data_IF_230207919434
#
_entry.id   IF_230207919434
#
_cell.length_a   1.000
_cell.length_b   1.000
_cell.length_c   1.000
_cell.angle_alpha   90.00
_cell.angle_beta   90.00
_cell.angle_gamma   90.00
#
_symmetry.space_group_name_H-M   'P 1'
#
loop_
_entity.id
_entity.type
_entity.pdbx_description
1 polymer ?
#
# COMPACT_ATOMS: atom_id res chain seq x y z
N UNK A 1 -13.17 14.51 25.30
CA UNK A 1 -14.83 13.70 24.51
C UNK A 1 -13.88 13.53 22.90
N UNK A 2 -14.32 12.42 22.15
CA UNK A 2 -13.81 11.94 21.01
C UNK A 2 -14.30 12.71 19.83
N UNK A 3 -14.07 12.88 18.45
CA UNK A 3 -14.99 13.20 17.40
C UNK A 3 -14.82 11.78 16.87
N UNK A 4 -15.70 11.08 16.16
CA UNK A 4 -15.53 10.12 15.27
C UNK A 4 -16.05 9.98 13.92
N UNK A 5 -15.04 10.29 13.04
CA UNK A 5 -15.20 10.45 11.60
C UNK A 5 -15.75 8.79 11.15
N UNK A 6 -16.93 8.36 10.85
CA UNK A 6 -17.58 7.30 9.93
C UNK A 6 -18.23 7.35 9.22
N UNK A 7 -18.04 7.07 7.64
CA UNK A 7 -18.94 7.20 6.83
C UNK A 7 -19.92 6.30 6.38
N UNK A 8 -20.04 5.22 6.90
CA UNK A 8 -21.12 4.12 7.36
C UNK A 8 -22.12 4.53 7.92
N UNK A 9 -21.65 5.17 9.33
CA UNK A 9 -22.38 5.52 10.39
C UNK A 9 -23.39 6.64 10.10
N UNK A 10 -23.02 8.14 9.33
CA UNK A 10 -23.15 9.36 9.06
C UNK A 10 -23.79 9.29 8.21
N UNK A 11 -25.04 9.55 8.33
CA UNK A 11 -26.33 9.62 6.84
C UNK A 11 -25.69 10.86 5.84
N UNK A 12 -25.01 11.93 6.48
CA UNK A 12 -24.61 13.11 5.56
C UNK A 12 -23.18 12.88 4.73
N UNK A 13 -22.39 11.97 5.16
CA UNK A 13 -21.27 11.50 4.29
C UNK A 13 -21.57 11.35 2.98
N UNK A 14 -20.86 12.12 2.17
CA UNK A 14 -21.48 12.25 0.74
C UNK A 14 -20.56 10.71 -0.10
N UNK A 15 -19.57 9.92 0.46
CA UNK A 15 -19.59 8.84 -0.43
C UNK A 15 -19.28 7.64 0.88
N UNK A 16 -20.09 6.82 0.76
CA UNK A 16 -19.81 5.44 1.75
C UNK A 16 -18.89 4.33 1.71
N UNK A 17 -18.70 4.25 -0.05
CA UNK A 17 -17.37 3.87 -0.55
C UNK A 17 -16.11 4.29 -0.38
N UNK A 18 -15.98 4.87 0.31
CA UNK A 18 -14.48 5.33 1.18
C UNK A 18 -13.87 4.89 1.74
N UNK A 19 -12.81 4.32 1.94
CA UNK A 19 -11.66 3.20 2.85
C UNK A 19 -11.60 4.32 4.15
N UNK A 20 -10.99 3.79 4.77
CA UNK A 20 -10.79 4.77 6.38
C UNK A 20 -9.58 5.88 5.56
N UNK A 21 -8.75 5.39 5.07
CA UNK A 21 -7.35 6.56 4.70
C UNK A 21 -7.78 7.38 3.93
N UNK A 22 -9.30 7.71 2.88
CA UNK A 22 -9.94 8.03 2.18
C UNK A 22 -10.94 9.24 3.18
N UNK A 23 -11.46 8.72 4.35
CA UNK A 23 -11.84 9.51 5.24
C UNK A 23 -10.98 10.26 5.78
N UNK A 24 -9.87 9.77 6.12
CA UNK A 24 -8.71 10.39 6.75
C UNK A 24 -8.30 11.74 6.15
N UNK A 25 -7.73 11.45 4.64
CA UNK A 25 -7.95 12.63 3.94
C UNK A 25 -9.11 13.79 3.66
N UNK A 26 -10.09 13.38 4.05
CA UNK A 26 -11.23 14.42 3.70
C UNK A 26 -11.03 15.15 5.15
N UNK A 27 -10.87 14.57 5.95
CA UNK A 27 -10.09 15.20 7.38
C UNK A 27 -9.64 16.11 7.18
N UNK A 28 -8.16 15.77 6.32
CA UNK A 28 -6.75 16.88 6.33
C UNK A 28 -7.68 18.07 5.80
N UNK A 29 -8.27 17.46 4.86
CA UNK A 29 -8.88 18.49 3.31
C UNK A 29 -9.92 19.84 4.49
N UNK A 30 -10.29 19.22 5.96
CA UNK A 30 -11.24 20.28 6.07
C UNK A 30 -10.39 21.14 7.18
N UNK A 31 -9.13 20.21 7.69
CA UNK A 31 -8.24 20.86 8.62
C UNK A 31 -7.71 21.76 7.19
N UNK A 32 -7.16 21.87 6.20
CA UNK A 32 -6.32 22.75 5.19
C UNK A 32 -7.39 23.95 4.97
N UNK A 33 -8.60 23.54 4.58
CA UNK A 33 -9.86 24.70 4.34
C UNK A 33 -9.66 25.82 5.22
N UNK A 34 -9.77 25.48 6.91
CA UNK A 34 -9.62 25.97 8.14
C UNK A 34 -8.22 26.38 8.70
N UNK A 35 -7.10 25.88 8.22
CA UNK A 35 -5.90 26.79 8.64
C UNK A 35 -4.91 27.28 7.25
N UNK A 36 -5.49 27.32 5.96
CA UNK A 36 -4.99 28.13 4.92
C UNK A 36 -3.78 27.16 4.33
N UNK A 37 -3.85 25.93 4.54
CA UNK A 37 -2.81 25.24 4.16
C UNK A 37 -3.21 24.00 3.16
N UNK A 38 -2.34 23.27 2.43
CA UNK A 38 -2.74 22.39 1.12
C UNK A 38 -2.11 20.98 1.29
N UNK A 39 -1.73 20.51 2.40
CA UNK A 39 -1.32 19.39 2.78
C UNK A 39 -1.94 17.99 1.92
N UNK A 40 -3.29 18.54 2.09
CA UNK A 40 -4.26 17.05 1.46
C UNK A 40 -3.62 16.52 -0.12
N UNK A 41 -3.40 17.60 -0.89
CA UNK A 41 -3.10 17.01 -2.12
C UNK A 41 -2.01 16.54 -2.37
N UNK A 42 -0.42 16.44 -1.47
CA UNK A 42 0.37 16.09 -1.42
C UNK A 42 0.12 14.46 -0.73
N UNK A 43 -1.00 14.40 -0.67
CA UNK A 43 -1.32 12.54 0.02
C UNK A 43 -2.03 12.04 -1.21
N UNK A 44 -2.36 12.54 -1.86
CA UNK A 44 -3.72 11.94 -2.71
C UNK A 44 -3.55 10.77 -3.52
N UNK A 45 -2.25 10.62 -4.03
CA UNK A 45 -1.49 8.87 -4.35
C UNK A 45 -1.81 8.24 -3.55
N UNK A 46 -1.39 8.21 -2.10
CA UNK A 46 -1.54 7.37 -0.99
C UNK A 46 -3.02 6.99 -0.85
N UNK A 47 -3.99 8.20 -0.82
CA UNK A 47 -5.26 7.74 -1.27
C UNK A 47 -5.72 6.88 -2.25
N UNK A 48 -5.45 6.78 -2.98
CA UNK A 48 -5.60 6.55 -4.29
C UNK A 48 -4.84 4.87 -4.22
N UNK A 49 -3.79 4.57 -3.58
CA UNK A 49 -3.47 3.12 -3.24
C UNK A 49 -4.10 2.16 -2.00
N UNK A 50 -4.73 3.43 -1.21
CA UNK A 50 -5.40 2.46 -0.41
C UNK A 50 -6.76 2.03 -1.00
N UNK A 51 -7.47 3.33 -1.58
CA UNK A 51 -8.78 2.72 -2.03
C UNK A 51 -8.52 1.29 -2.87
N UNK A 52 -7.34 1.36 -4.11
CA UNK A 52 -7.33 0.39 -4.69
C UNK A 52 -6.86 -0.96 -3.62
N UNK A 53 -6.16 -0.87 -2.30
CA UNK A 53 -5.51 -2.17 -2.26
C UNK A 53 -6.84 -2.45 -0.97
N UNK A 54 -7.70 -2.00 -0.61
CA UNK A 54 -9.38 -1.95 0.03
C UNK A 54 -10.25 -2.83 -1.14
N UNK A 55 -10.02 -2.60 -2.46
CA UNK A 55 -10.75 -2.66 -3.32
C UNK A 55 -12.38 -2.08 -3.50
N UNK A 56 -11.91 -0.96 -3.14
CA UNK A 56 -13.03 0.17 -3.07
C UNK A 56 -14.00 -0.13 -3.90
N UNK A 57 -15.48 0.27 -4.18
CA UNK A 57 -16.37 0.35 -5.06
C UNK A 57 -16.21 1.44 -6.05
N UNK A 58 -15.13 1.46 -7.67
CA UNK A 58 -15.23 2.59 -8.14
C UNK A 58 -16.19 3.24 -9.15
N UNK A 59 -17.43 2.75 -8.69
CA UNK A 59 -18.92 3.03 -9.91
C UNK A 59 -18.74 4.32 -8.40
N UNK A 60 -18.45 4.66 -7.69
CA UNK A 60 -18.40 6.14 -6.83
C UNK A 60 -17.75 6.60 -7.46
N UNK A 61 -18.29 8.15 -8.42
CA UNK A 61 -17.43 9.19 -9.12
C UNK A 61 -16.30 9.63 -7.92
N UNK A 62 -16.97 9.37 -7.22
CA UNK A 62 -15.50 10.36 -5.57
C UNK A 62 -14.73 9.14 -6.01
N UNK A 63 -14.50 7.94 -5.66
CA UNK A 63 -13.65 6.75 -5.26
C UNK A 63 -12.58 6.70 -6.82
N UNK A 64 -13.47 6.79 -7.49
CA UNK A 64 -12.85 6.82 -9.14
C UNK A 64 -12.14 7.89 -9.19
N UNK A 65 -12.39 8.99 -8.83
CA UNK A 65 -11.56 10.37 -9.42
C UNK A 65 -10.49 10.80 -8.60
N UNK A 66 -10.67 10.26 -7.00
CA UNK A 66 -9.21 10.20 -6.38
C UNK A 66 -8.62 9.13 -6.72
N UNK A 67 -8.80 7.72 -7.21
CA UNK A 67 -7.53 6.59 -7.67
C UNK A 67 -7.03 7.93 -9.15
N UNK A 68 -7.93 8.20 -10.01
CA UNK A 68 -7.37 8.56 -11.20
C UNK A 68 -6.48 10.03 -10.95
N UNK A 69 -6.93 10.96 -9.73
CA UNK A 69 -6.07 11.59 -9.69
C UNK A 69 -4.59 11.66 -9.02
N UNK A 70 -4.76 10.42 -8.06
CA UNK A 70 -3.53 10.11 -7.10
C UNK A 70 -2.70 9.44 -8.26
N UNK A 71 -3.25 8.69 -9.06
CA UNK A 71 -2.12 8.14 -9.91
C UNK A 71 -1.43 8.68 -10.98
N UNK A 72 -2.42 10.07 -11.19
CA UNK A 72 -1.73 10.67 -11.85
C UNK A 72 -0.72 11.58 -11.86
N UNK A 73 -0.29 11.74 -9.95
CA UNK A 73 0.63 12.75 -9.79
C UNK A 73 1.11 11.59 -8.34
N UNK A 74 2.37 10.79 -8.80
CA UNK A 74 2.81 10.06 -7.46
C UNK A 74 3.87 10.77 -6.96
N UNK A 75 3.81 11.18 -5.71
CA UNK A 75 4.33 12.22 -4.91
C UNK A 75 5.54 11.65 -3.80
N UNK A 76 4.89 10.40 -3.52
CA UNK A 76 5.24 9.59 -2.00
C UNK A 76 6.45 8.79 -2.72
N UNK A 77 7.36 8.53 -2.12
CA UNK A 77 8.91 8.07 -2.43
C UNK A 77 9.30 6.82 -2.37
N UNK A 78 8.28 6.36 -1.38
CA UNK A 78 8.20 5.02 -0.99
C UNK A 78 7.10 4.18 -2.36
N UNK A 79 5.66 4.47 -2.64
CA UNK A 79 4.94 4.37 -3.22
C UNK A 79 5.81 4.42 -4.77
N UNK A 80 6.09 5.58 -5.14
CA UNK A 80 7.00 5.55 -6.69
C UNK A 80 8.00 4.56 -6.61
N UNK A 81 8.72 4.18 -5.70
CA UNK A 81 9.69 3.19 -5.75
C UNK A 81 9.25 1.44 -5.62
N UNK A 82 8.07 1.44 -4.98
CA UNK A 82 7.43 0.34 -5.15
C UNK A 82 7.23 0.10 -6.84
N UNK A 83 6.28 1.14 -7.23
CA UNK A 83 5.95 1.05 -8.89
C UNK A 83 6.95 0.74 -9.51
N UNK A 84 8.28 1.42 -9.41
CA UNK A 84 9.11 1.34 -10.12
C UNK A 84 10.35 0.06 -10.57
N UNK A 85 9.86 -0.69 -8.59
CA UNK A 85 10.52 -2.20 -9.00
C UNK A 85 9.63 -3.14 -9.18
N UNK A 86 8.19 -2.44 -9.92
CA UNK A 86 7.06 -3.31 -10.48
C UNK A 86 7.03 -3.01 -12.03
N UNK A 87 7.77 -2.57 -12.10
CA UNK A 87 7.61 -2.15 -14.03
C UNK A 87 7.50 -3.37 -14.99
N UNK A 88 8.58 -3.94 -14.61
CA UNK A 88 8.30 -5.02 -15.35
C UNK A 88 6.80 -5.63 -15.90
N UNK A 89 6.48 -5.86 -15.33
CA UNK A 89 5.06 -7.01 -14.61
C UNK A 89 3.71 -5.69 -15.04
N UNK A 90 4.05 -4.28 -14.49
CA UNK A 90 2.96 -3.10 -14.97
C UNK A 90 3.18 -2.78 -16.25
N UNK A 91 4.21 -3.44 -17.08
CA UNK A 91 4.96 -2.99 -18.06
C UNK A 91 5.03 -1.18 -18.97
N UNK A 92 5.51 -0.63 -17.65
CA UNK A 92 5.73 0.88 -17.50
C UNK A 92 4.44 1.48 -17.41
N UNK A 93 3.12 0.96 -17.26
CA UNK A 93 1.77 1.51 -17.34
C UNK A 93 1.64 1.80 -15.86
N UNK A 94 1.41 2.77 -15.32
CA UNK A 94 -0.01 3.27 -13.96
C UNK A 94 -1.09 2.72 -14.32
N UNK A 95 -1.98 2.26 -13.86
CA UNK A 95 -3.35 2.03 -14.07
C UNK A 95 -3.84 1.20 -12.53
N UNK A 96 -5.28 1.28 -12.02
CA UNK A 96 -5.49 0.90 -11.06
C UNK A 96 -5.17 -0.50 -10.81
N UNK A 97 -5.71 -0.95 -12.10
CA UNK A 97 -5.77 -2.70 -12.69
C UNK A 97 -3.79 -2.89 -11.96
N UNK A 98 -3.03 -2.71 -12.49
CA UNK A 98 -1.97 -2.82 -12.08
C UNK A 98 -1.42 -2.73 -11.09
N UNK A 99 -1.24 -1.73 -10.43
CA UNK A 99 -1.99 -1.38 -8.98
C UNK A 99 -2.30 -2.57 -7.96
N UNK A 100 -3.45 -2.90 -8.27
CA UNK A 100 -4.27 -4.16 -7.64
C UNK A 100 -3.20 -5.44 -7.57
N UNK A 101 -3.23 -5.45 -8.86
CA UNK A 101 -2.25 -7.11 -9.30
C UNK A 101 -0.48 -7.00 -8.64
N UNK A 102 0.13 -5.91 -8.97
CA UNK A 102 1.27 -5.76 -8.99
C UNK A 102 2.20 -5.29 -7.47
N UNK A 103 1.32 -4.07 -7.02
CA UNK A 103 1.79 -3.17 -5.90
C UNK A 103 1.14 -3.88 -4.46
N UNK A 104 -0.22 -4.05 -4.47
CA UNK A 104 -1.18 -4.47 -3.80
C UNK A 104 -0.55 -5.53 -3.19
N UNK A 105 -0.28 -6.49 -3.71
CA UNK A 105 0.10 -8.01 -3.50
C UNK A 105 1.69 -8.15 -2.51
N UNK A 106 2.38 -7.50 -2.74
CA UNK A 106 3.65 -7.00 -2.10
C UNK A 106 3.50 -6.34 -0.66
N UNK A 107 2.73 -5.48 -0.27
CA UNK A 107 2.25 -4.57 0.94
C UNK A 107 1.21 -5.60 1.67
N UNK A 108 0.48 -6.16 1.13
CA UNK A 108 -0.06 -7.26 1.81
C UNK A 108 0.16 -8.48 2.35
N UNK A 109 1.10 -9.22 1.61
CA UNK A 109 2.30 -10.01 2.15
C UNK A 109 3.06 -9.53 2.96
N UNK A 110 3.70 -8.57 2.88
CA UNK A 110 4.46 -8.17 4.17
C UNK A 110 3.88 -7.68 5.50
N UNK A 111 2.67 -6.74 5.32
CA UNK A 111 1.90 -6.37 6.32
C UNK A 111 1.50 -7.21 7.44
N UNK A 112 0.94 -8.63 6.61
CA UNK A 112 0.68 -10.08 7.19
C UNK A 112 1.58 -10.76 7.80
N UNK A 113 3.01 -10.79 7.65
CA UNK A 113 4.22 -11.58 7.93
C UNK A 113 5.19 -11.06 8.72
N UNK A 114 5.33 -9.54 8.21
CA UNK A 114 6.60 -8.83 9.20
C UNK A 114 6.28 -8.73 10.74
N UNK A 115 7.41 -8.50 11.26
CA UNK A 115 7.64 -7.73 12.27
C UNK A 115 7.08 -6.46 13.17
N UNK A 116 6.78 -6.43 14.30
CA UNK A 116 6.02 -4.87 14.69
C UNK A 116 7.73 -3.74 14.09
N UNK A 117 8.51 -4.20 14.33
CA UNK A 117 9.82 -3.04 14.13
C UNK A 117 9.64 -2.77 12.69
N UNK A 118 10.03 -4.18 12.04
CA UNK A 118 9.91 -3.85 10.04
C UNK A 118 8.75 -3.03 9.64
N UNK A 119 7.13 -3.22 10.23
CA UNK A 119 6.33 -2.50 9.95
C UNK A 119 6.40 -0.89 10.10
N UNK A 120 7.17 -0.53 11.42
CA UNK A 120 7.44 0.75 11.32
C UNK A 120 8.48 1.51 10.76
N UNK A 121 9.24 0.54 10.37
CA UNK A 121 10.38 0.58 9.38
C UNK A 121 9.31 1.20 7.77
N UNK A 122 9.00 0.50 7.03
CA UNK A 122 7.74 0.83 6.41
C UNK A 122 6.74 2.00 6.57
N UNK A 123 6.50 2.60 7.80
CA UNK A 123 5.92 3.71 7.73
C UNK A 123 6.88 5.02 8.20
N UNK A 124 7.95 4.50 8.45
CA UNK A 124 8.78 5.56 8.04
C UNK A 124 9.36 5.60 6.72
N UNK A 125 9.13 4.80 5.81
CA UNK A 125 9.59 5.37 4.68
C UNK A 125 8.57 5.78 4.07
N UNK A 126 7.32 5.19 4.12
CA UNK A 126 6.08 6.33 3.42
C UNK A 126 6.14 7.87 4.21
N UNK A 127 6.61 7.74 5.34
CA UNK A 127 6.38 9.38 5.84
C UNK A 127 7.70 10.19 5.85
N UNK A 128 8.50 9.25 4.63
CA UNK A 128 10.02 10.28 4.11
C UNK A 128 11.02 10.12 5.42
N UNK A 129 10.89 9.73 6.30
CA UNK A 129 11.89 9.21 7.06
C UNK A 129 12.81 8.19 6.86
N UNK A 130 13.55 9.22 5.99
CA UNK A 130 15.14 8.02 5.14
C UNK A 130 16.60 8.16 5.59
N UNK A 131 16.82 8.15 6.99
CA UNK A 131 17.88 9.08 7.77
C UNK A 131 18.98 7.07 7.59
N UNK A 132 17.95 5.65 8.11
CA UNK A 132 18.69 4.80 8.13
C UNK A 132 19.13 4.36 6.94
N UNK A 133 20.46 3.73 7.13
CA UNK A 133 21.36 3.11 5.87
C UNK A 133 21.53 1.50 6.79
N UNK A 134 21.12 0.43 5.25
CA UNK A 134 21.00 -1.10 6.02
C UNK A 134 22.21 -1.42 5.58
N UNK A 135 22.76 -2.46 6.00
CA UNK A 135 24.18 -3.31 4.48
C UNK A 135 23.45 -4.91 4.37
N UNK A 136 23.49 -4.79 3.53
CA UNK A 136 22.83 -5.85 2.07
C UNK A 136 24.12 -7.22 1.70
N UNK A 137 24.00 -8.19 2.18
CA UNK A 137 24.88 -8.87 1.48
C UNK A 137 24.28 -10.21 0.36
N UNK A 138 24.21 -9.75 -1.08
CA UNK A 138 24.17 -10.76 -1.51
C UNK A 138 24.77 -11.41 -1.76
N UNK A 139 23.76 -12.91 -1.95
CA UNK A 139 23.87 -14.46 -2.21
C UNK A 139 25.08 -14.72 -3.07
N UNK A 140 26.66 -15.07 -2.73
CA UNK A 140 27.78 -15.20 -3.25
C UNK A 140 28.60 -14.31 -3.65
N UNK A 141 28.45 -13.38 -2.41
CA UNK A 141 29.13 -11.72 -2.62
C UNK A 141 29.79 -11.68 -1.01
N UNK A 142 30.92 -11.37 -0.76
CA UNK A 142 31.93 -11.36 0.21
C UNK A 142 31.63 -10.20 0.57
N UNK A 143 31.36 -9.08 0.06
CA UNK A 143 31.56 -7.39 0.87
C UNK A 143 29.41 -7.21 0.52
N UNK A 144 29.34 -6.37 1.83
CA UNK A 144 27.94 -6.18 2.10
C UNK A 144 28.09 -4.65 1.26
N UNK A 145 26.53 -4.19 0.56
CA UNK A 145 26.43 -3.33 -0.34
C UNK A 145 25.63 -2.14 0.87
N UNK A 146 25.87 -1.07 1.05
CA UNK A 146 24.79 -0.13 1.46
C UNK A 146 23.44 -0.10 0.97
N UNK A 147 22.03 -0.27 1.50
CA UNK A 147 20.90 0.18 1.13
C UNK A 147 20.11 1.10 1.70
N UNK A 148 19.89 2.47 1.12
CA UNK A 148 18.58 2.94 1.49
C UNK A 148 17.42 2.20 2.14
N UNK A 149 16.16 3.16 3.04
CA UNK A 149 14.85 2.48 3.81
C UNK A 149 14.28 2.01 2.31
N UNK A 150 14.06 2.54 1.18
CA UNK A 150 13.33 2.51 0.16
C UNK A 150 13.69 1.08 -0.28
N UNK A 151 14.77 1.02 -0.91
CA UNK A 151 15.83 -0.11 -1.34
C UNK A 151 15.58 -1.30 -0.51
N UNK A 152 15.92 -1.04 0.90
CA UNK A 152 15.56 -2.40 1.63
C UNK A 152 14.40 -2.65 1.97
N UNK A 153 13.17 -2.09 2.21
CA UNK A 153 11.91 -2.33 2.03
C UNK A 153 11.46 -3.30 0.75
N UNK A 154 12.27 -2.72 -0.32
CA UNK A 154 11.46 -3.63 -1.89
C UNK A 154 12.21 -5.13 -1.47
N UNK A 155 13.43 -5.42 -1.35
CA UNK A 155 14.24 -6.59 -0.75
C UNK A 155 13.19 -7.15 0.25
N UNK A 156 13.00 -6.77 1.60
CA UNK A 156 11.56 -7.18 2.36
C UNK A 156 10.54 -7.82 1.40
N UNK A 157 9.74 -6.56 1.15
CA UNK A 157 8.27 -7.16 0.07
C UNK A 157 8.91 -8.52 -0.53
N UNK A 158 9.72 -8.50 -1.91
CA UNK A 158 9.82 -9.49 -2.52
C UNK A 158 10.05 -10.74 -1.46
N UNK A 159 10.74 -10.80 -0.31
CA UNK A 159 11.28 -11.91 0.33
C UNK A 159 9.81 -12.72 0.93
N UNK A 160 9.03 -11.60 2.00
CA UNK A 160 7.25 -11.47 1.95
C UNK A 160 6.77 -12.50 1.34
N UNK A 161 6.90 -11.94 -0.25
CA UNK A 161 5.93 -12.28 -1.29
C UNK A 161 6.28 -13.95 -1.47
N UNK A 162 7.43 -13.72 -1.60
CA UNK A 162 7.88 -15.27 -1.98
C UNK A 162 7.59 -16.32 -0.22
N UNK A 163 7.65 -15.73 0.25
CA UNK A 163 7.52 -16.58 1.98
C UNK A 163 5.78 -16.94 1.97
N UNK A 164 5.02 -16.24 0.95
CA UNK A 164 3.71 -16.40 1.16
C UNK A 164 3.00 -17.57 0.36
N UNK A 165 3.69 -17.09 -0.67
CA UNK A 165 3.61 -17.51 -2.12
C UNK A 165 3.84 -19.69 -1.60
N UNK A 166 5.03 -20.00 -0.87
CA UNK A 166 5.55 -20.99 -0.40
C UNK A 166 4.42 -21.45 0.56
N UNK A 167 4.39 -20.72 1.66
CA UNK A 167 2.78 -21.16 2.53
C UNK A 167 2.01 -21.55 2.02
N UNK A 168 1.50 -20.96 0.95
CA UNK A 168 -0.03 -20.67 -0.27
C UNK A 168 0.17 -22.29 -1.11
N UNK A 169 1.31 -22.41 -1.71
CA UNK A 169 1.43 -24.06 -1.83
C UNK A 169 2.10 -24.97 -1.25
N UNK A 170 2.18 -24.61 -0.12
CA UNK A 170 2.10 -26.03 0.65
C UNK A 170 0.69 -26.42 1.40
N UNK A 171 -0.10 -25.12 1.38
CA UNK A 171 -1.50 -25.31 2.03
C UNK A 171 -2.65 -25.96 0.93
N UNK A 172 -2.13 -25.40 0.21
CA UNK A 172 -3.16 -25.53 -1.27
C UNK A 172 -3.71 -26.85 -1.00
N UNK A 173 -2.90 -27.98 -1.23
CA UNK A 173 -3.14 -29.66 -1.75
C UNK A 173 -3.90 -30.09 -0.46
N UNK A 174 -3.21 -29.41 0.57
CA UNK A 174 -4.16 -29.80 1.35
C UNK A 174 -5.55 -29.63 1.97
N UNK A 175 -6.26 -28.64 1.66
CA UNK A 175 -7.11 -28.02 1.83
C UNK A 175 -8.26 -28.68 0.45
N UNK A 176 -7.34 -28.95 -0.85
CA UNK A 176 -8.20 -29.56 -1.55
C UNK A 176 -8.25 -31.17 -1.17
N UNK A 177 -7.33 -31.61 -0.43
CA UNK A 177 -8.18 -33.37 -0.31
C UNK A 177 -9.07 -33.26 1.10
N UNK A 178 -8.83 -32.21 1.85
CA UNK A 178 -9.91 -32.25 2.71
C UNK A 178 -11.47 -31.84 2.28
N UNK A 179 -11.38 -30.79 1.16
CA UNK A 179 -12.60 -30.77 0.82
C UNK A 179 -13.37 -31.64 -0.38
N UNK A 180 -12.36 -32.55 -0.68
CA UNK A 180 -13.07 -33.65 -1.68
C UNK A 180 -13.64 -34.42 -0.65
N UNK A 181 -13.41 -34.49 0.78
CA UNK A 181 -13.36 -35.31 1.89
C UNK A 181 -14.88 -34.99 2.25
N UNK A 182 -15.16 -33.99 1.88
CA UNK A 182 -16.72 -33.47 2.80
C UNK A 182 -17.86 -33.37 1.63
N UNK A 183 -17.85 -33.79 0.30
CA UNK A 183 -18.85 -33.84 -1.30
C UNK A 183 -18.65 -35.53 -1.24
#
# INVERSE_FOLDING_TARGET
PAIILNNQISDRYYNKNACGTHITWDSIRALDDYYWTDYNESCLDLVALANISDNMNITSMSTRATINIGLSNINNTMFDTIIKSQEYSMKGIVTPHNVAFSVTPLINAFLRLATFEERVLLMNAFCGIDHEVFEYTKRGEVFPIEENIYEHMIRLFTSYRGKQNRMRDKALPILMKEAEQQY
#
